data_IF_863111976902
#
_entry.id   IF_863111976902
#
_cell.length_a   1.000
_cell.length_b   1.000
_cell.length_c   1.000
_cell.angle_alpha   90.00
_cell.angle_beta   90.00
_cell.angle_gamma   90.00
#
_symmetry.space_group_name_H-M   'P 1'
#
loop_
_entity.id
_entity.type
_entity.pdbx_description
1 polymer ?
#
# COMPACT_ATOMS: atom_id res chain seq x y z
N UNK A 1 33.89 19.42 43.12
CA UNK A 1 33.19 19.79 41.66
C UNK A 1 31.91 19.89 41.61
N UNK A 2 31.01 21.05 41.50
CA UNK A 2 29.88 21.71 41.23
C UNK A 2 29.01 20.96 40.13
N UNK A 3 27.99 20.24 40.68
CA UNK A 3 26.95 19.70 39.52
C UNK A 3 26.16 20.78 38.97
N UNK A 4 26.57 20.32 37.90
CA UNK A 4 25.78 21.07 36.91
C UNK A 4 24.30 21.25 36.74
N UNK A 5 23.71 22.12 37.20
CA UNK A 5 22.13 22.29 36.71
C UNK A 5 21.42 22.31 35.51
N UNK A 6 21.90 22.38 34.37
CA UNK A 6 21.82 22.49 33.24
C UNK A 6 22.21 21.24 32.48
N UNK A 7 22.45 20.14 33.13
CA UNK A 7 22.55 18.68 32.61
C UNK A 7 21.27 17.30 33.36
N UNK A 8 20.29 17.52 32.56
CA UNK A 8 19.65 16.35 32.63
C UNK A 8 19.84 15.64 32.76
N UNK A 9 19.65 14.65 34.62
CA UNK A 9 20.08 13.16 34.86
C UNK A 9 19.40 12.59 33.58
N UNK A 10 19.85 11.38 33.94
CA UNK A 10 19.15 10.34 32.77
C UNK A 10 17.73 10.06 33.39
N UNK A 11 16.42 9.89 32.48
CA UNK A 11 15.27 10.08 33.33
C UNK A 11 15.18 8.37 33.96
N UNK A 12 15.31 8.02 34.84
CA UNK A 12 14.96 6.93 35.40
C UNK A 12 13.75 6.25 35.64
N UNK A 13 12.78 7.05 34.82
CA UNK A 13 11.18 6.16 34.76
C UNK A 13 11.21 5.27 33.91
N UNK A 14 11.06 4.01 34.22
CA UNK A 14 10.43 2.75 33.85
C UNK A 14 9.59 2.73 32.81
N UNK A 15 9.22 2.80 31.64
CA UNK A 15 8.58 2.80 30.99
C UNK A 15 7.35 2.67 31.09
N UNK A 16 6.61 3.62 31.14
CA UNK A 16 4.99 3.67 31.81
C UNK A 16 3.81 2.47 31.43
N UNK A 17 3.59 1.74 32.04
CA UNK A 17 2.31 0.84 31.51
C UNK A 17 1.33 1.37 30.54
N UNK A 18 1.34 2.56 30.80
CA UNK A 18 0.21 3.93 30.09
C UNK A 18 0.53 4.44 28.67
N UNK A 19 1.84 3.59 28.36
CA UNK A 19 2.38 4.57 26.65
C UNK A 19 1.46 3.83 25.73
N UNK A 20 1.10 2.88 26.29
CA UNK A 20 -0.14 2.35 25.10
C UNK A 20 -0.98 3.08 24.87
N UNK A 21 -1.73 3.46 25.44
CA UNK A 21 -2.76 4.11 25.97
C UNK A 21 -2.84 5.82 25.18
N UNK A 22 -1.64 6.16 25.44
CA UNK A 22 -1.50 7.40 25.04
C UNK A 22 -1.14 7.53 23.96
N UNK A 23 -0.57 6.77 22.84
CA UNK A 23 0.06 6.10 21.48
C UNK A 23 -1.47 5.64 20.82
N UNK A 24 -2.35 5.02 21.56
CA UNK A 24 -3.69 4.85 20.92
C UNK A 24 -4.23 6.18 20.93
N UNK A 25 -4.86 7.31 22.08
CA UNK A 25 -5.28 8.37 22.17
C UNK A 25 -4.83 9.54 20.98
N UNK A 26 -3.51 9.07 20.41
CA UNK A 26 -2.44 10.18 19.48
C UNK A 26 -2.75 9.46 18.26
N UNK A 27 -3.19 8.15 18.11
CA UNK A 27 -3.57 7.62 16.74
C UNK A 27 -4.57 7.80 16.83
N UNK A 28 -6.09 7.78 17.67
CA UNK A 28 -7.32 8.13 17.69
C UNK A 28 -7.38 9.66 17.12
N UNK A 29 -6.90 10.67 17.73
CA UNK A 29 -6.98 11.83 17.08
C UNK A 29 -6.38 12.13 15.95
N UNK A 30 -5.30 11.28 15.52
CA UNK A 30 -4.61 11.45 14.02
C UNK A 30 -5.87 11.05 12.96
N UNK A 31 -6.38 9.93 13.10
CA UNK A 31 -7.89 9.76 12.98
C UNK A 31 -9.18 10.42 12.65
N UNK A 32 -9.34 10.67 13.78
CA UNK A 32 -10.37 11.57 13.79
C UNK A 32 -10.05 12.82 12.98
N UNK A 33 -9.13 13.72 12.83
CA UNK A 33 -8.81 14.83 12.18
C UNK A 33 -8.83 14.71 11.08
N UNK A 34 -8.64 13.26 10.34
CA UNK A 34 -9.08 13.43 8.75
C UNK A 34 -10.62 13.04 8.81
N UNK A 35 -11.25 12.51 9.44
CA UNK A 35 -12.62 12.25 9.44
C UNK A 35 -13.32 13.12 9.52
N UNK A 36 -12.62 14.25 10.05
CA UNK A 36 -13.53 15.98 10.21
C UNK A 36 -13.30 16.21 9.10
N UNK A 37 -12.29 16.24 8.20
CA UNK A 37 -12.27 16.90 6.65
C UNK A 37 -11.85 18.13 7.01
N UNK A 38 -10.83 17.88 8.23
CA UNK A 38 -9.61 19.66 8.18
C UNK A 38 -8.70 19.58 7.40
N UNK A 39 -8.36 18.46 6.90
CA UNK A 39 -7.03 17.82 5.62
C UNK A 39 -7.60 18.50 4.42
N UNK A 40 -8.93 18.43 4.09
CA UNK A 40 -9.34 19.40 3.18
C UNK A 40 -9.32 20.56 2.68
N UNK A 41 -9.01 21.10 1.67
CA UNK A 41 -8.31 22.72 1.29
C UNK A 41 -10.11 23.36 0.86
N UNK A 42 -9.97 24.88 1.86
CA UNK A 42 -11.23 25.12 1.86
C UNK A 42 -11.80 25.74 0.11
N UNK A 43 -10.81 25.49 -1.00
CA UNK A 43 -11.08 26.11 -2.05
C UNK A 43 -11.73 25.05 -2.57
N UNK A 44 -11.77 24.09 -1.97
CA UNK A 44 -12.90 22.73 -2.58
C UNK A 44 -14.41 22.60 -2.45
N UNK A 45 -14.18 23.73 -1.33
CA UNK A 45 -15.78 23.68 -0.61
C UNK A 45 -16.17 22.49 0.49
N UNK A 46 -16.56 22.55 1.13
CA UNK A 46 -17.39 21.39 1.43
C UNK A 46 -18.22 20.24 0.75
N UNK A 47 -17.17 19.82 0.78
CA UNK A 47 -17.41 18.11 -0.04
C UNK A 47 -18.32 17.18 0.92
N UNK A 48 -19.76 17.07 0.97
CA UNK A 48 -20.94 16.11 1.58
C UNK A 48 -20.67 14.99 0.45
N UNK A 49 -20.21 13.93 0.91
CA UNK A 49 -20.00 12.57 0.25
C UNK A 49 -21.05 12.30 -0.36
N UNK A 50 -21.65 12.30 -1.10
CA UNK A 50 -22.36 11.47 -2.30
C UNK A 50 -21.02 10.59 -3.20
N UNK A 51 -21.42 9.13 -2.63
CA UNK A 51 -21.27 8.25 -3.98
C UNK A 51 -22.54 7.88 -4.49
N UNK A 52 -22.22 8.18 -5.72
CA UNK A 52 -23.23 7.67 -6.70
C UNK A 52 -22.77 7.53 -7.88
N UNK A 53 -22.13 6.64 -8.69
CA UNK A 53 -22.04 6.38 -10.48
C UNK A 53 -21.08 7.30 -10.94
N UNK A 54 -19.99 6.77 -11.37
CA UNK A 54 -19.01 6.95 -12.59
C UNK A 54 -19.06 6.68 -13.23
N UNK A 55 -20.15 6.28 -14.12
CA UNK A 55 -20.37 6.03 -15.13
C UNK A 55 -20.87 7.32 -16.68
N UNK A 56 -19.98 7.61 -17.26
CA UNK A 56 -20.29 8.07 -18.52
C UNK A 56 -18.67 8.66 -19.21
N UNK A 57 -18.22 8.43 -19.64
CA UNK A 57 -17.10 9.07 -20.64
C UNK A 57 -17.41 9.63 -21.65
N UNK A 58 -18.13 10.62 -21.70
CA UNK A 58 -18.47 11.35 -23.13
C UNK A 58 -17.47 12.22 -23.20
N UNK A 59 -17.29 12.41 -24.43
CA UNK A 59 -16.10 13.11 -24.91
C UNK A 59 -16.64 13.98 -25.45
N UNK A 60 -16.14 15.62 -24.86
CA UNK A 60 -16.66 16.79 -25.39
C UNK A 60 -16.13 17.28 -26.33
N UNK A 61 -14.51 16.92 -26.17
CA UNK A 61 -14.06 17.80 -27.32
C UNK A 61 -14.12 16.64 -28.82
N UNK A 62 -14.12 15.85 -28.72
CA UNK A 62 -14.93 14.83 -29.90
C UNK A 62 -15.69 15.65 -30.79
N UNK A 63 -17.02 16.13 -29.86
CA UNK A 63 -18.34 16.85 -30.63
C UNK A 63 -18.10 17.82 -31.13
N UNK A 64 -16.50 18.51 -31.26
CA UNK A 64 -16.31 19.86 -31.93
C UNK A 64 -16.05 19.37 -32.68
N UNK A 65 -15.30 17.91 -33.26
CA UNK A 65 -14.78 17.45 -34.72
C UNK A 65 -16.06 17.65 -35.52
N UNK A 66 -17.07 17.72 -35.68
CA UNK A 66 -18.18 17.32 -35.78
C UNK A 66 -18.31 18.51 -36.87
N UNK A 67 -18.40 20.32 -35.93
CA UNK A 67 -18.25 21.28 -36.83
C UNK A 67 -17.18 21.71 -37.64
N UNK A 68 -16.46 20.90 -38.17
CA UNK A 68 -15.18 20.80 -38.45
C UNK A 68 -14.19 22.39 -38.58
N UNK A 69 -14.66 22.68 -37.01
CA UNK A 69 -13.46 24.20 -36.65
C UNK A 69 -12.31 23.86 -35.91
N UNK A 70 -11.48 22.96 -36.58
CA UNK A 70 -10.11 22.36 -35.51
C UNK A 70 -9.78 23.87 -34.91
N UNK A 71 -9.31 24.43 -34.77
CA UNK A 71 -8.59 25.78 -33.79
C UNK A 71 -9.38 25.90 -32.93
N UNK A 72 -9.97 25.95 -32.57
CA UNK A 72 -11.16 25.58 -31.46
C UNK A 72 -10.84 24.43 -30.42
N UNK A 73 -10.67 23.13 -30.88
CA UNK A 73 -10.07 21.93 -30.35
C UNK A 73 -8.55 22.58 -29.85
N UNK A 74 -7.63 22.98 -30.09
CA UNK A 74 -6.34 23.51 -29.60
C UNK A 74 -6.71 24.17 -28.19
N UNK A 75 -7.42 25.02 -28.09
CA UNK A 75 -7.80 25.59 -26.89
C UNK A 75 -8.59 24.70 -25.68
N UNK A 76 -9.33 23.80 -26.06
CA UNK A 76 -9.96 22.99 -25.47
C UNK A 76 -8.80 21.64 -24.79
N UNK A 77 -8.21 21.11 -25.90
CA UNK A 77 -6.98 20.42 -25.27
C UNK A 77 -6.37 20.65 -24.26
N UNK A 78 -5.73 21.36 -23.21
CA UNK A 78 -5.34 21.78 -22.05
C UNK A 78 -6.34 21.23 -21.03
N UNK A 79 -7.24 21.56 -21.00
CA UNK A 79 -8.65 21.17 -20.31
C UNK A 79 -8.99 20.05 -20.56
N UNK A 80 -8.85 19.26 -21.37
CA UNK A 80 -9.34 17.43 -21.46
C UNK A 80 -7.78 16.87 -21.10
N UNK A 81 -6.60 17.43 -21.48
CA UNK A 81 -5.59 16.85 -20.40
C UNK A 81 -5.46 16.52 -19.13
N UNK A 82 -6.24 17.90 -18.23
CA UNK A 82 -6.85 17.92 -16.69
C UNK A 82 -7.79 16.62 -16.37
N UNK A 83 -8.16 16.10 -17.47
CA UNK A 83 -8.92 14.82 -16.91
C UNK A 83 -7.89 13.77 -16.69
N UNK A 84 -7.16 13.43 -17.84
CA UNK A 84 -5.98 12.67 -17.81
C UNK A 84 -5.23 12.74 -16.77
N UNK A 85 -4.81 13.89 -16.25
CA UNK A 85 -4.07 13.52 -15.06
C UNK A 85 -4.64 13.10 -14.15
N UNK A 86 -6.23 13.23 -13.90
CA UNK A 86 -6.62 12.92 -12.61
C UNK A 86 -7.77 11.05 -13.26
N UNK A 87 -7.13 10.37 -14.56
CA UNK A 87 -7.53 9.23 -14.61
C UNK A 87 -6.72 8.21 -13.50
N UNK A 88 -7.20 8.60 -12.39
CA UNK A 88 -6.58 6.68 -11.37
C UNK A 88 -7.50 5.74 -11.50
N UNK A 89 -7.34 4.68 -10.57
CA UNK A 89 -8.49 3.55 -10.84
C UNK A 89 -9.06 3.63 -9.02
N UNK A 90 -10.10 3.98 -8.80
CA UNK A 90 -10.92 3.99 -8.18
C UNK A 90 -11.08 2.21 -7.49
N UNK A 91 -11.38 1.16 -8.10
CA UNK A 91 -11.14 -0.23 -7.68
C UNK A 91 -9.93 -0.24 -6.81
N UNK A 92 -8.86 -0.22 -7.45
CA UNK A 92 -7.46 -0.35 -6.50
C UNK A 92 -7.20 0.00 -5.85
N UNK A 93 -7.55 1.45 -5.29
CA UNK A 93 -7.65 1.91 -4.37
C UNK A 93 -8.75 1.68 -3.32
N UNK A 94 -10.07 1.52 -3.55
CA UNK A 94 -10.58 0.70 -2.79
C UNK A 94 -10.24 -0.76 -2.41
N UNK A 95 -9.55 -1.44 -3.10
CA UNK A 95 -9.04 -2.60 -2.48
C UNK A 95 -8.05 -2.24 -1.77
N UNK A 96 -7.16 -1.06 -1.84
CA UNK A 96 -6.16 -1.11 -0.53
C UNK A 96 -6.77 -0.85 0.21
N UNK A 97 -7.93 0.12 0.25
CA UNK A 97 -8.51 0.52 1.81
C UNK A 97 -8.86 -1.08 2.43
N UNK A 98 -9.35 -2.04 1.56
CA UNK A 98 -10.26 -3.10 2.10
C UNK A 98 -8.93 -4.25 2.65
N UNK A 99 -7.85 -3.88 1.70
CA UNK A 99 -6.47 -4.80 2.82
C UNK A 99 -6.59 -4.24 4.26
N UNK A 100 -6.23 -3.00 3.96
CA UNK A 100 -5.99 -2.61 5.58
C UNK A 100 -7.12 -2.52 6.75
N UNK A 101 -8.64 -2.59 6.08
CA UNK A 101 -9.42 -3.30 7.06
C UNK A 101 -9.07 -4.65 7.81
N UNK A 102 -9.02 -5.71 6.18
CA UNK A 102 -9.04 -6.57 6.71
C UNK A 102 -7.66 -7.26 7.99
N UNK A 103 -6.44 -6.55 7.44
CA UNK A 103 -5.39 -6.21 8.61
C UNK A 103 -5.77 -5.63 9.72
N UNK A 104 -6.59 -4.93 10.41
CA UNK A 104 -7.43 -4.57 11.39
C UNK A 104 -8.06 -5.27 11.98
N UNK A 105 -8.61 -6.29 11.31
CA UNK A 105 -10.05 -6.97 11.64
C UNK A 105 -9.38 -8.10 12.56
N UNK A 106 -8.06 -8.67 11.70
CA UNK A 106 -6.94 -9.67 11.92
C UNK A 106 -6.42 -9.59 13.14
N UNK A 107 -5.54 -8.99 13.69
CA UNK A 107 -5.24 -7.60 14.54
C UNK A 107 -6.40 -7.64 15.95
N UNK A 108 -7.57 -7.36 15.73
CA UNK A 108 -8.55 -7.00 16.79
C UNK A 108 -8.98 -8.77 17.22
N UNK A 109 -8.58 -9.64 16.06
CA UNK A 109 -9.19 -11.50 16.31
C UNK A 109 -8.03 -12.04 16.74
N UNK A 110 -6.77 -11.44 16.98
CA UNK A 110 -6.02 -11.70 17.98
C UNK A 110 -5.59 -11.31 19.13
N UNK A 111 -5.99 -10.38 19.20
CA UNK A 111 -6.14 -9.30 20.99
C UNK A 111 -7.43 -10.24 21.52
N UNK A 112 -8.51 -10.27 20.98
CA UNK A 112 -9.78 -11.37 21.72
C UNK A 112 -9.38 -12.85 22.14
N UNK A 113 -8.91 -13.29 21.12
CA UNK A 113 -8.45 -14.60 20.94
C UNK A 113 -7.41 -14.19 22.40
N UNK A 114 -6.18 -13.38 22.71
CA UNK A 114 -4.96 -13.38 23.03
C UNK A 114 -5.88 -13.90 24.83
N UNK A 115 -6.87 -12.33 24.94
CA UNK A 115 -7.58 -12.24 25.96
C UNK A 115 -8.68 -13.28 26.51
N UNK A 116 -9.42 -13.88 25.86
CA UNK A 116 -9.63 -15.54 25.28
C UNK A 116 -9.10 -16.53 26.62
N UNK A 117 -7.98 -16.67 25.85
CA UNK A 117 -7.02 -18.15 26.55
C UNK A 117 -6.88 -17.84 27.69
N UNK A 118 -6.27 -15.91 27.62
CA UNK A 118 -5.60 -15.79 29.20
C UNK A 118 -6.72 -15.65 30.04
N UNK A 119 -8.14 -15.70 29.85
CA UNK A 119 -9.23 -15.86 30.90
C UNK A 119 -9.40 -17.38 31.32
N UNK A 120 -9.37 -18.41 30.26
CA UNK A 120 -9.56 -19.61 30.47
C UNK A 120 -8.78 -20.84 30.69
N UNK A 121 -7.40 -20.32 29.97
CA UNK A 121 -6.62 -21.20 30.23
C UNK A 121 -5.63 -21.13 31.45
N UNK A 122 -5.57 -20.06 31.98
CA UNK A 122 -4.48 -19.88 33.02
C UNK A 122 -5.67 -19.49 34.38
N UNK A 123 -7.19 -19.78 34.39
CA UNK A 123 -8.14 -19.15 35.49
C UNK A 123 -7.66 -20.01 37.04
N UNK A 124 -6.87 -21.22 36.33
CA UNK A 124 -6.43 -22.29 38.11
C UNK A 124 -5.15 -21.83 38.68
N UNK A 125 -4.62 -20.57 37.68
CA UNK A 125 -3.02 -20.19 37.91
C UNK A 125 -3.33 -18.98 38.98
N UNK A 126 -2.47 -19.36 40.30
CA UNK A 126 -2.38 -17.98 41.44
C UNK A 126 -1.05 -17.53 41.75
N UNK A 127 -1.28 -17.07 42.75
CA UNK A 127 -0.14 -16.55 43.03
C UNK A 127 0.34 -15.23 42.22
N UNK A 128 1.70 -14.16 42.43
CA UNK A 128 2.20 -13.34 41.91
C UNK A 128 2.66 -13.01 40.60
N UNK A 129 2.89 -14.81 39.71
CA UNK A 129 3.51 -14.89 38.62
C UNK A 129 2.65 -15.00 37.66
N UNK A 130 1.41 -15.15 38.08
CA UNK A 130 -0.09 -15.64 37.51
C UNK A 130 -0.30 -14.14 37.25
N UNK A 131 -0.73 -13.06 38.09
CA UNK A 131 -1.11 -11.80 38.39
C UNK A 131 -0.09 -10.97 36.98
N UNK A 132 1.14 -10.94 37.44
CA UNK A 132 2.30 -10.18 36.01
C UNK A 132 2.05 -10.90 34.51
N UNK A 133 1.40 -12.03 34.82
CA UNK A 133 1.55 -12.55 33.36
C UNK A 133 0.25 -12.26 32.97
N UNK A 134 -0.83 -12.41 33.43
CA UNK A 134 -2.32 -11.57 32.97
C UNK A 134 -1.77 -9.89 32.92
N UNK A 135 -1.11 -9.46 33.51
CA UNK A 135 -1.09 -8.04 33.09
C UNK A 135 -0.19 -7.91 31.77
N UNK A 136 0.52 -8.79 31.88
CA UNK A 136 1.40 -9.13 30.21
C UNK A 136 0.49 -9.21 29.17
N UNK A 137 0.08 -10.06 29.46
CA UNK A 137 -0.53 -10.60 28.03
C UNK A 137 -2.22 -9.16 27.73
N UNK A 138 -2.53 -8.58 28.94
CA UNK A 138 -3.41 -7.36 28.61
C UNK A 138 -2.49 -6.26 27.97
N UNK A 139 -1.52 -5.77 28.40
CA UNK A 139 -0.57 -4.68 27.37
C UNK A 139 -0.58 -4.95 26.22
N UNK A 140 -0.27 -6.62 25.91
CA UNK A 140 -0.03 -7.32 24.64
C UNK A 140 -1.26 -7.02 23.76
N UNK A 141 -2.47 -7.50 24.42
CA UNK A 141 -3.54 -7.21 23.60
C UNK A 141 -4.01 -5.68 23.51
N UNK A 142 -3.83 -5.15 24.35
CA UNK A 142 -4.14 -3.04 23.87
C UNK A 142 -2.76 -2.86 22.68
N UNK A 143 -2.17 -3.08 22.50
CA UNK A 143 -0.81 -3.11 21.98
C UNK A 143 -1.76 -3.93 20.47
N UNK A 144 -1.83 -5.05 20.14
CA UNK A 144 -2.83 -5.15 19.22
C UNK A 144 -4.04 -4.62 18.37
N UNK A 145 -4.83 -4.01 19.62
CA UNK A 145 -6.09 -2.78 19.72
C UNK A 145 -5.34 -1.85 18.89
N UNK A 146 -4.14 -1.46 19.25
CA UNK A 146 -3.68 0.14 18.51
C UNK A 146 -2.99 0.03 17.33
N UNK A 147 -2.71 -1.21 16.83
CA UNK A 147 -1.86 -1.37 15.47
C UNK A 147 -3.36 -1.51 14.93
N UNK A 148 -4.42 -2.42 15.13
CA UNK A 148 -5.72 -2.15 14.65
C UNK A 148 -6.21 -1.22 14.04
N UNK A 149 -6.46 -0.25 15.17
CA UNK A 149 -7.00 1.31 14.76
C UNK A 149 -6.03 1.81 14.04
N UNK A 150 -4.64 1.80 14.32
CA UNK A 150 -3.54 2.78 12.93
C UNK A 150 -4.19 2.10 11.03
N UNK A 151 -4.28 0.66 11.29
CA UNK A 151 -4.69 -0.05 10.15
C UNK A 151 -5.90 0.27 9.87
N UNK A 152 -6.91 0.67 10.37
CA UNK A 152 -8.10 1.23 10.00
C UNK A 152 -8.00 2.68 9.90
N UNK A 153 -6.85 3.66 10.28
CA UNK A 153 -6.66 4.62 9.95
C UNK A 153 -6.17 5.02 8.52
N UNK A 154 -4.94 4.06 8.19
CA UNK A 154 -4.89 3.91 7.21
C UNK A 154 -5.59 3.51 6.07
N UNK A 155 -6.83 3.04 5.70
CA UNK A 155 -7.68 2.48 4.96
C UNK A 155 -8.90 3.72 5.31
N UNK A 156 -8.93 4.38 6.10
CA UNK A 156 -9.70 5.71 6.11
C UNK A 156 -9.30 6.79 5.28
N UNK A 157 -8.18 6.65 5.48
CA UNK A 157 -7.22 7.78 4.56
C UNK A 157 -7.26 7.91 3.57
N UNK A 158 -7.07 6.17 2.65
CA UNK A 158 -6.83 5.93 1.62
C UNK A 158 -8.14 6.32 0.83
N UNK A 159 -9.23 5.63 1.45
CA UNK A 159 -10.35 6.06 1.36
C UNK A 159 -11.03 7.43 0.50
N UNK A 160 -10.40 8.83 1.80
CA UNK A 160 -10.57 10.10 1.54
C UNK A 160 -9.96 10.57 0.64
N UNK A 161 -8.40 9.97 -0.04
CA UNK A 161 -7.79 10.46 -0.45
C UNK A 161 -8.44 10.09 -2.24
N UNK A 162 -8.97 8.84 -2.39
CA UNK A 162 -9.81 8.25 -3.52
C UNK A 162 -11.13 9.42 -3.65
N UNK A 163 -12.10 9.76 -2.66
CA UNK A 163 -13.07 10.21 -2.57
C UNK A 163 -13.08 11.72 -3.03
N UNK A 164 -11.60 12.41 -2.36
CA UNK A 164 -11.28 13.77 -3.21
C UNK A 164 -10.99 13.55 -4.26
N UNK A 165 -10.52 12.78 -4.76
CA UNK A 165 -9.69 12.38 -6.50
C UNK A 165 -10.94 12.40 -7.00
N UNK A 166 -11.52 11.76 -6.88
CA UNK A 166 -13.02 11.49 -7.61
C UNK A 166 -13.88 12.41 -7.88
N UNK A 167 -14.61 13.48 -6.39
CA UNK A 167 -14.78 14.93 -7.11
C UNK A 167 -14.17 15.84 -7.54
N UNK A 168 -13.31 15.97 -7.64
CA UNK A 168 -12.00 16.76 -8.25
C UNK A 168 -12.12 16.60 -10.13
N UNK A 169 -12.34 15.07 -10.40
CA UNK A 169 -12.52 14.87 -11.79
C UNK A 169 -13.68 15.36 -12.01
N UNK A 170 -14.74 14.75 -11.39
CA UNK A 170 -16.22 15.17 -11.65
C UNK A 170 -16.34 16.77 -12.08
N UNK A 171 -15.38 17.73 -10.91
CA UNK A 171 -15.48 18.47 -11.34
C UNK A 171 -14.75 19.50 -12.35
N UNK A 172 -13.97 18.50 -12.64
CA UNK A 172 -12.77 19.07 -14.33
C UNK A 172 -13.54 18.51 -15.42
N UNK A 173 -14.29 17.51 -15.08
CA UNK A 173 -15.47 17.07 -16.08
C UNK A 173 -16.25 17.76 -16.68
N UNK A 174 -17.11 18.63 -15.97
CA UNK A 174 -18.29 19.32 -15.69
C UNK A 174 -17.63 20.81 -16.32
N UNK A 175 -16.38 21.23 -15.81
CA UNK A 175 -16.06 22.54 -16.43
C UNK A 175 -15.54 22.35 -17.68
N UNK A 176 -14.82 21.26 -18.57
CA UNK A 176 -14.90 20.60 -20.00
C UNK A 176 -16.34 20.59 -20.55
N UNK A 177 -17.28 20.23 -19.87
CA UNK A 177 -18.45 19.78 -20.69
C UNK A 177 -19.38 20.82 -20.63
N UNK A 178 -19.39 22.33 -19.86
CA UNK A 178 -19.33 23.14 -19.93
C UNK A 178 -19.02 24.51 -20.97
N UNK A 179 -17.55 24.34 -21.15
CA UNK A 179 -16.47 25.13 -21.81
C UNK A 179 -17.45 24.43 -23.72
N UNK A 180 -16.99 23.36 -23.70
CA UNK A 180 -17.50 22.64 -25.23
C UNK A 180 -18.52 23.10 -25.28
N UNK A 181 -19.83 23.03 -24.55
CA UNK A 181 -20.91 23.47 -24.94
C UNK A 181 -21.29 24.90 -25.62
N UNK A 182 -20.38 25.89 -24.57
CA UNK A 182 -20.55 27.34 -25.14
C UNK A 182 -19.87 27.04 -26.65
N UNK A 183 -18.50 26.58 -26.55
CA UNK A 183 -17.72 26.71 -27.52
C UNK A 183 -18.97 26.29 -29.29
N UNK A 184 -19.57 25.18 -29.01
CA UNK A 184 -20.18 24.44 -29.92
C UNK A 184 -21.58 25.49 -30.44
N UNK A 185 -22.08 26.41 -29.51
CA UNK A 185 -22.46 27.69 -29.59
C UNK A 185 -21.81 29.12 -30.83
N UNK A 186 -20.82 28.93 -30.29
CA UNK A 186 -19.85 29.82 -31.36
C UNK A 186 -19.29 29.36 -32.79
N UNK A 187 -19.15 28.09 -32.42
CA UNK A 187 -19.27 27.09 -33.94
C UNK A 187 -20.13 27.62 -34.66
N UNK A 188 -21.96 27.93 -34.53
CA UNK A 188 -22.69 28.09 -35.14
C UNK A 188 -22.58 29.17 -35.76
N UNK A 189 -22.31 30.04 -34.96
CA UNK A 189 -21.93 31.59 -34.94
C UNK A 189 -21.19 31.96 -36.12
N UNK A 190 -19.98 31.47 -35.92
CA UNK A 190 -19.14 31.26 -37.47
C UNK A 190 -19.62 30.62 -38.43
N UNK A 191 -20.66 29.67 -38.45
CA UNK A 191 -21.31 28.91 -39.66
C UNK A 191 -21.96 29.78 -40.18
N UNK A 192 -23.10 30.68 -39.20
CA UNK A 192 -24.64 31.30 -39.53
C UNK A 192 -23.74 33.02 -40.33
N UNK A 193 -22.50 33.30 -39.90
CA UNK A 193 -21.50 34.63 -39.92
C UNK A 193 -21.17 34.31 -41.33
N UNK A 194 -21.07 33.16 -41.67
CA UNK A 194 -19.65 32.67 -43.00
C UNK A 194 -18.27 33.50 -42.53
N UNK A 195 -17.84 33.31 -41.01
CA UNK A 195 -16.75 33.48 -40.69
C UNK A 195 -16.87 35.09 -40.52
N UNK A 196 -17.51 35.82 -40.69
CA UNK A 196 -17.54 37.48 -40.31
C UNK A 196 -17.06 37.75 -39.06
N UNK A 197 -17.55 36.89 -37.97
CA UNK A 197 -17.35 37.25 -36.46
C UNK A 197 -16.31 36.61 -35.98
N UNK A 198 -15.41 35.80 -37.06
CA UNK A 198 -14.24 35.11 -36.23
C UNK A 198 -13.15 36.20 -35.34
N UNK A 199 -12.60 37.34 -35.52
CA UNK A 199 -11.94 37.97 -34.73
C UNK A 199 -12.67 37.89 -33.34
N UNK A 200 -14.01 38.18 -33.29
CA UNK A 200 -14.95 38.07 -31.84
C UNK A 200 -14.51 36.89 -31.07
N UNK A 201 -15.06 35.79 -31.79
CA UNK A 201 -15.33 34.32 -31.45
C UNK A 201 -14.19 33.93 -30.88
N UNK A 202 -13.16 34.26 -31.48
CA UNK A 202 -11.21 33.93 -31.37
C UNK A 202 -11.20 34.86 -29.21
N UNK A 203 -11.49 35.66 -29.52
CA UNK A 203 -11.15 36.68 -28.49
C UNK A 203 -11.82 36.07 -27.30
N UNK A 204 -13.44 35.62 -27.41
CA UNK A 204 -14.31 35.08 -26.62
C UNK A 204 -13.55 33.61 -25.84
N UNK A 205 -13.65 32.53 -27.24
CA UNK A 205 -13.65 31.11 -26.82
C UNK A 205 -11.65 31.74 -26.49
N UNK A 206 -10.97 32.34 -26.34
CA UNK A 206 -9.74 32.41 -25.41
C UNK A 206 -9.59 32.53 -24.15
N UNK A 207 -10.77 33.79 -23.85
CA UNK A 207 -11.34 34.32 -22.35
C UNK A 207 -11.92 33.54 -22.08
N UNK A 208 -12.77 32.84 -22.27
CA UNK A 208 -13.55 31.67 -21.94
C UNK A 208 -12.31 30.12 -21.52
N UNK A 209 -11.73 29.88 -22.38
CA UNK A 209 -10.95 28.74 -22.07
C UNK A 209 -9.63 29.00 -21.21
N UNK A 210 -9.02 30.24 -20.86
CA UNK A 210 -8.61 30.93 -20.00
C UNK A 210 -9.01 30.88 -18.47
N UNK A 211 -10.58 31.38 -18.47
CA UNK A 211 -11.23 31.62 -16.95
C UNK A 211 -11.39 30.07 -16.80
N UNK A 212 -11.43 29.46 -17.39
CA UNK A 212 -11.76 27.98 -17.19
C UNK A 212 -10.54 26.95 -16.61
N UNK A 213 -8.94 27.14 -17.02
CA UNK A 213 -7.85 26.82 -16.81
C UNK A 213 -7.41 27.03 -15.67
N UNK A 214 -8.11 28.90 -15.80
CA UNK A 214 -7.45 29.31 -14.09
C UNK A 214 -8.24 28.54 -13.31
N UNK A 215 -9.22 28.07 -13.58
CA UNK A 215 -10.37 27.46 -12.13
C UNK A 215 -9.90 26.46 -11.73
N UNK A 216 -10.02 25.56 -13.15
CA UNK A 216 -8.90 23.80 -12.63
C UNK A 216 -8.06 24.19 -12.33
N UNK A 217 -7.03 24.77 -12.39
CA UNK A 217 -5.29 24.94 -12.15
C UNK A 217 -5.69 25.28 -10.63
N UNK A 218 -7.16 26.08 -9.95
CA UNK A 218 -6.89 26.43 -8.50
C UNK A 218 -7.39 25.27 -7.79
N UNK A 219 -8.53 24.28 -8.57
CA UNK A 219 -8.62 23.07 -8.04
C UNK A 219 -7.75 21.85 -7.57
N UNK A 220 -7.16 21.95 -8.96
CA UNK A 220 -5.90 20.82 -8.84
C UNK A 220 -4.93 21.38 -7.59
N UNK A 221 -4.49 22.78 -7.40
CA UNK A 221 -3.94 23.01 -6.69
C UNK A 221 -4.09 22.84 -4.72
N UNK A 222 -5.38 22.74 -5.00
CA UNK A 222 -6.30 22.56 -3.72
C UNK A 222 -6.30 20.96 -3.05
N UNK A 223 -6.36 20.47 -4.54
CA UNK A 223 -6.29 18.71 -4.24
C UNK A 223 -5.01 18.51 -3.66
N UNK A 224 -3.50 18.83 -4.17
CA UNK A 224 -2.21 18.70 -3.91
C UNK A 224 -2.20 19.17 -2.78
N UNK A 225 -2.37 20.39 -2.15
CA UNK A 225 -2.21 20.75 -0.80
C UNK A 225 -3.25 19.76 0.29
N UNK A 226 -4.15 19.46 -0.08
CA UNK A 226 -5.34 18.29 0.81
C UNK A 226 -4.42 16.62 0.65
N UNK A 227 -3.84 16.69 -0.44
CA UNK A 227 -3.57 15.50 -0.55
C UNK A 227 -1.90 15.62 0.16
N UNK A 228 -1.59 16.62 0.17
CA UNK A 228 -0.02 16.81 1.38
C UNK A 228 -0.16 16.55 2.55
N UNK A 229 -1.45 17.29 3.13
CA UNK A 229 -2.06 17.23 4.47
C UNK A 229 -2.24 15.79 4.95
N UNK A 230 -2.90 15.38 4.15
CA UNK A 230 -3.05 13.74 4.41
C UNK A 230 -2.04 12.54 4.54
N UNK A 231 -0.98 13.15 3.55
CA UNK A 231 0.45 12.45 3.93
C UNK A 231 1.30 12.79 4.96
N UNK A 232 0.80 14.03 5.50
CA UNK A 232 1.75 14.15 6.51
C UNK A 232 0.98 13.62 8.04
N UNK A 233 -0.40 13.50 7.84
CA UNK A 233 -1.04 12.73 8.94
C UNK A 233 -0.77 11.41 8.70
N UNK A 234 -0.52 10.13 7.60
CA UNK A 234 -0.55 9.06 7.37
C UNK A 234 1.86 8.86 7.72
N UNK A 235 2.25 9.96 7.72
CA UNK A 235 3.46 10.02 7.81
C UNK A 235 3.13 9.87 9.87
N UNK A 236 2.20 10.81 10.74
CA UNK A 236 2.78 10.85 11.79
C UNK A 236 2.17 9.82 12.39
N UNK A 237 0.85 8.94 11.62
CA UNK A 237 0.29 7.42 11.79
C UNK A 237 1.32 6.84 12.42
N UNK A 238 2.44 6.22 10.90
CA UNK A 238 3.91 5.99 10.71
C UNK A 238 4.52 5.83 12.31
N UNK A 239 4.92 7.08 12.32
CA UNK A 239 5.98 7.38 13.36
C UNK A 239 5.15 6.79 14.93
N UNK A 240 4.07 6.85 15.15
CA UNK A 240 3.02 6.57 16.20
C UNK A 240 3.23 5.07 16.56
N UNK A 241 3.23 4.10 15.23
CA UNK A 241 3.52 2.88 15.13
C UNK A 241 4.63 2.28 15.40
N UNK A 242 5.51 3.59 14.98
CA UNK A 242 6.82 3.07 15.29
C UNK A 242 7.41 3.55 16.68
N UNK A 243 6.92 4.58 17.48
CA UNK A 243 7.01 4.38 18.71
C UNK A 243 6.39 2.87 19.64
N UNK A 244 5.43 2.77 19.18
CA UNK A 244 4.68 1.57 19.89
C UNK A 244 5.46 0.38 19.85
N UNK A 245 6.13 0.17 18.42
CA UNK A 245 7.74 -1.26 18.67
C UNK A 245 8.72 -0.49 19.44
N UNK A 246 9.16 0.30 19.11
CA UNK A 246 10.37 0.70 19.94
C UNK A 246 10.04 0.62 21.63
N UNK A 247 8.73 0.89 22.20
CA UNK A 247 8.91 0.81 23.25
C UNK A 247 8.40 -0.36 24.38
N UNK A 248 8.72 -1.46 23.44
CA UNK A 248 8.99 -3.26 23.08
C UNK A 248 10.69 -3.27 23.69
N UNK A 249 11.37 -2.74 23.31
CA UNK A 249 12.77 -2.70 23.36
C UNK A 249 13.11 -2.33 24.64
N UNK A 250 12.93 -1.03 24.68
CA UNK A 250 13.55 -0.51 26.35
C UNK A 250 12.62 -0.82 27.42
N UNK A 251 11.58 -1.72 27.35
CA UNK A 251 10.60 -2.59 28.64
C UNK A 251 11.82 -4.01 28.68
N UNK A 252 12.54 -4.27 27.79
CA UNK A 252 12.83 -5.87 27.89
C UNK A 252 14.62 -5.64 28.26
N UNK A 253 15.26 -4.59 28.71
CA UNK A 253 16.17 -4.30 28.59
C UNK A 253 16.65 -4.13 30.52
N UNK A 254 15.25 -3.45 31.16
CA UNK A 254 15.46 -2.81 32.28
C UNK A 254 15.01 -3.67 33.03
N UNK A 255 15.18 -5.51 33.50
CA UNK A 255 14.72 -6.00 33.69
C UNK A 255 16.07 -7.31 34.08
N UNK A 256 17.10 -6.89 34.18
CA UNK A 256 18.22 -7.85 34.31
C UNK A 256 19.59 -7.61 35.81
N UNK A 257 18.79 -6.90 37.10
CA UNK A 257 20.03 -6.84 37.81
C UNK A 257 19.26 -7.82 39.23
N UNK A 258 19.49 -9.16 39.64
CA UNK A 258 19.47 -9.31 41.12
C UNK A 258 18.43 -10.58 40.81
N UNK A 259 19.06 -11.97 40.83
CA UNK A 259 19.41 -13.09 41.71
C UNK A 259 19.97 -14.60 41.20
N UNK A 260 21.19 -14.52 41.92
CA UNK A 260 21.76 -15.77 41.04
C UNK A 260 21.16 -17.25 41.97
N UNK A 261 21.13 -17.80 40.91
CA UNK A 261 20.38 -18.98 42.03
C UNK A 261 20.67 -20.39 41.10
N UNK A 262 21.53 -21.08 41.05
CA UNK A 262 22.29 -22.36 40.67
C UNK A 262 20.97 -23.16 40.80
N UNK A 263 20.64 -23.84 39.04
CA UNK A 263 18.80 -24.89 39.18
C UNK A 263 19.59 -25.35 37.50
N UNK A 264 19.86 -26.23 37.42
CA UNK A 264 19.86 -27.51 36.32
C UNK A 264 18.17 -27.38 36.11
N UNK A 265 17.67 -27.30 34.84
CA UNK A 265 16.57 -27.58 34.29
C UNK A 265 16.70 -27.24 32.65
N UNK A 266 17.03 -27.87 31.69
CA UNK A 266 16.58 -27.47 30.17
C UNK A 266 15.48 -27.41 30.20
N UNK A 267 14.69 -26.53 28.91
CA UNK A 267 13.93 -26.63 27.81
C UNK A 267 14.16 -26.53 26.42
N UNK A 268 13.78 -27.26 25.46
CA UNK A 268 13.76 -27.05 24.27
C UNK A 268 13.61 -25.43 23.15
N UNK A 269 14.12 -25.21 22.37
CA UNK A 269 14.69 -23.89 22.02
C UNK A 269 13.03 -23.28 21.29
N UNK A 270 12.46 -22.07 22.08
CA UNK A 270 11.84 -21.26 21.83
C UNK A 270 12.43 -20.30 20.66
N UNK A 271 11.27 -20.39 20.00
CA UNK A 271 11.46 -19.28 18.15
C UNK A 271 11.87 -17.94 19.00
N UNK A 272 12.84 -17.31 18.34
CA UNK A 272 13.95 -15.92 18.63
C UNK A 272 12.77 -14.87 17.58
N UNK A 273 12.73 -13.74 18.39
CA UNK A 273 11.89 -12.45 18.38
C UNK A 273 12.72 -12.11 16.87
N UNK A 274 11.88 -12.15 15.56
CA UNK A 274 12.10 -11.66 14.40
C UNK A 274 12.76 -10.27 14.67
N UNK A 275 13.82 -9.65 13.81
CA UNK A 275 14.30 -8.37 13.72
C UNK A 275 12.91 -7.43 12.85
N UNK A 276 13.46 -6.23 12.78
CA UNK A 276 12.57 -5.08 12.28
C UNK A 276 13.24 -4.99 10.64
N UNK A 277 12.81 -4.90 9.92
CA UNK A 277 13.47 -4.33 8.24
C UNK A 277 12.66 -4.16 7.28
N UNK A 278 12.76 -4.15 6.12
CA UNK A 278 13.93 -4.72 5.55
C UNK A 278 14.81 -3.34 5.13
N UNK A 279 16.41 -3.40 5.59
CA UNK A 279 16.77 -5.03 5.35
C UNK A 279 16.67 -5.77 7.02
N UNK A 280 16.39 -7.28 6.91
CA UNK A 280 16.26 -7.73 8.06
C UNK A 280 17.80 -8.17 8.49
N UNK A 281 18.67 -8.18 9.37
CA UNK A 281 19.42 -8.07 10.07
C UNK A 281 19.78 -9.90 10.56
N UNK A 282 20.31 -10.79 9.39
CA UNK A 282 20.62 -11.90 10.36
C UNK A 282 21.27 -12.32 11.12
N UNK A 283 20.77 -13.25 11.96
CA UNK A 283 21.77 -13.79 13.44
C UNK A 283 22.60 -14.51 13.15
N UNK A 284 24.15 -13.83 13.41
CA UNK A 284 25.17 -14.17 13.34
C UNK A 284 25.26 -16.07 13.11
N UNK A 285 24.18 -16.68 14.24
CA UNK A 285 24.30 -17.87 14.01
C UNK A 285 23.75 -18.60 13.26
N UNK A 286 22.79 -18.45 12.56
CA UNK A 286 21.66 -18.71 11.09
C UNK A 286 22.50 -19.90 10.02
N UNK A 287 22.64 -20.78 10.37
CA UNK A 287 22.80 -21.51 8.71
C UNK A 287 22.58 -21.51 7.59
N UNK A 288 23.40 -21.94 6.79
CA UNK A 288 23.28 -21.59 5.12
C UNK A 288 23.54 -19.88 4.73
N UNK A 289 23.16 -19.69 3.72
CA UNK A 289 22.98 -18.78 2.76
C UNK A 289 22.86 -17.22 3.99
N UNK A 290 21.55 -17.50 4.39
CA UNK A 290 21.61 -16.06 5.10
C UNK A 290 22.63 -15.40 6.23
N UNK A 291 23.68 -16.54 6.56
CA UNK A 291 24.56 -16.23 7.66
C UNK A 291 25.24 -15.01 7.25
N UNK A 292 25.38 -13.83 7.83
CA UNK A 292 26.36 -12.82 8.08
C UNK A 292 25.65 -11.57 7.26
N UNK A 293 24.60 -11.83 6.65
CA UNK A 293 23.56 -10.61 5.82
C UNK A 293 22.60 -10.06 5.81
N UNK A 294 22.21 -8.92 5.61
CA UNK A 294 21.20 -8.32 5.75
C UNK A 294 20.35 -8.67 4.68
N UNK A 295 19.20 -9.73 5.03
CA UNK A 295 18.00 -9.78 3.82
C UNK A 295 17.01 -8.65 3.47
N UNK A 296 17.47 -8.51 2.50
CA UNK A 296 16.70 -7.51 1.40
C UNK A 296 15.07 -8.31 0.85
N UNK A 297 14.07 -7.75 0.94
CA UNK A 297 12.80 -7.85 0.05
C UNK A 297 13.08 -8.68 -1.18
N UNK A 298 12.23 -9.92 -1.59
CA UNK A 298 12.14 -10.14 -3.06
C UNK A 298 12.09 -9.08 -3.80
N UNK A 299 12.72 -8.91 -5.29
CA UNK A 299 12.71 -8.03 -5.94
C UNK A 299 11.04 -8.12 -6.44
N UNK A 300 10.64 -6.89 -7.01
CA UNK A 300 8.80 -6.57 -7.52
C UNK A 300 8.80 -7.65 -8.96
N UNK A 301 9.86 -8.15 -9.62
CA UNK A 301 9.49 -9.46 -10.84
C UNK A 301 8.78 -10.37 -10.26
N UNK A 302 9.07 -10.97 -8.74
CA UNK A 302 8.08 -11.87 -8.66
C UNK A 302 6.55 -11.00 -7.91
N UNK A 303 6.51 -10.17 -8.75
CA UNK A 303 4.80 -10.32 -8.47
C UNK A 303 4.01 -9.77 -9.72
N UNK A 304 3.09 -10.46 -9.85
CA UNK A 304 2.20 -10.57 -12.12
C UNK A 304 2.76 -8.86 -12.21
N UNK A 305 2.17 -7.59 -11.09
CA UNK A 305 2.41 -6.95 -11.81
C UNK A 305 4.19 -6.39 -12.82
N UNK A 306 4.71 -7.04 -11.78
CA UNK A 306 6.06 -6.28 -11.92
C UNK A 306 7.33 -6.92 -12.59
N UNK A 307 6.32 -8.02 -13.30
CA UNK A 307 6.74 -9.30 -13.82
C UNK A 307 7.18 -8.80 -15.25
N UNK A 308 6.33 -7.55 -15.81
CA UNK A 308 6.52 -6.72 -16.69
C UNK A 308 8.04 -6.07 -16.94
N UNK A 309 8.92 -6.02 -16.20
CA UNK A 309 10.32 -5.68 -15.82
C UNK A 309 11.22 -6.42 -15.70
N UNK A 310 10.48 -7.61 -15.37
CA UNK A 310 11.66 -9.03 -14.65
C UNK A 310 12.35 -9.65 -15.74
N UNK A 311 13.60 -9.92 -15.97
CA UNK A 311 14.55 -11.29 -16.72
C UNK A 311 13.56 -12.58 -16.53
N UNK A 312 13.36 -13.00 -17.93
CA UNK A 312 13.03 -14.26 -18.05
C UNK A 312 14.07 -15.27 -17.72
N UNK A 313 13.90 -15.74 -16.73
CA UNK A 313 14.90 -17.25 -16.32
C UNK A 313 14.49 -18.72 -16.67
N UNK A 314 15.24 -19.28 -16.72
CA UNK A 314 14.54 -20.92 -16.74
C UNK A 314 13.48 -21.87 -15.57
N UNK A 315 13.48 -21.19 -14.36
CA UNK A 315 12.92 -21.32 -13.60
C UNK A 315 12.60 -19.60 -12.91
N UNK A 316 11.41 -19.49 -12.66
CA UNK A 316 10.59 -18.58 -12.26
C UNK A 316 9.75 -18.46 -11.25
N UNK A 317 9.33 -17.35 -10.49
CA UNK A 317 8.66 -17.76 -9.54
C UNK A 317 7.91 -16.45 -9.21
N UNK A 318 6.61 -16.38 -8.77
CA UNK A 318 5.79 -15.19 -8.65
C UNK A 318 4.52 -15.17 -7.33
N UNK A 319 4.83 -14.72 -6.61
CA UNK A 319 3.29 -14.39 -5.83
C UNK A 319 2.05 -14.42 -6.25
N UNK A 320 1.07 -14.91 -6.03
CA UNK A 320 -0.34 -14.79 -6.54
C UNK A 320 -0.58 -13.44 -5.90
N UNK A 321 -2.19 -13.55 -6.17
CA UNK A 321 -2.33 -11.96 -5.88
C UNK A 321 -2.84 -11.98 -4.52
N UNK A 322 -2.99 -11.37 -3.90
CA UNK A 322 -3.15 -11.03 -2.60
C UNK A 322 -2.44 -11.53 -1.85
N UNK A 323 -0.57 -12.33 -2.18
CA UNK A 323 0.13 -13.12 -1.42
C UNK A 323 1.27 -12.72 -1.65
N UNK A 324 1.62 -11.48 -2.59
CA UNK A 324 2.65 -10.04 -2.98
C UNK A 324 3.55 -9.75 -1.40
N UNK A 325 2.45 -9.54 0.13
CA UNK A 325 3.31 -9.41 0.84
C UNK A 325 3.54 -10.24 1.72
N UNK A 326 3.51 -11.80 1.48
CA UNK A 326 3.47 -12.88 2.91
C UNK A 326 4.99 -12.28 3.68
N UNK A 327 6.11 -12.20 2.29
CA UNK A 327 7.46 -12.17 2.06
C UNK A 327 7.86 -11.33 3.88
N UNK A 328 7.00 -10.50 3.87
CA UNK A 328 7.89 -9.61 5.18
C UNK A 328 7.95 -10.47 6.59
N UNK A 329 6.67 -11.47 6.88
CA UNK A 329 6.59 -11.76 7.90
C UNK A 329 8.08 -13.52 7.95
N UNK A 330 7.83 -13.45 6.68
CA UNK A 330 9.08 -14.83 6.67
C UNK A 330 10.11 -14.48 6.58
N UNK A 331 10.75 -13.25 5.34
CA UNK A 331 11.89 -13.12 5.27
C UNK A 331 12.19 -12.42 6.99
N UNK A 332 11.76 -12.03 7.98
CA UNK A 332 12.19 -11.65 9.04
C UNK A 332 12.06 -12.48 9.88
N UNK A 333 11.60 -13.84 9.98
CA UNK A 333 11.63 -15.19 10.71
C UNK A 333 12.64 -15.94 10.10
N UNK A 334 12.77 -16.08 8.38
CA UNK A 334 14.38 -16.25 8.43
C UNK A 334 15.52 -15.45 8.88
N UNK A 335 15.33 -14.45 9.04
CA UNK A 335 16.76 -13.48 9.78
C UNK A 335 16.87 -13.61 11.51
N UNK A 336 15.82 -13.92 11.96
CA UNK A 336 15.49 -14.51 13.60
C UNK A 336 16.02 -16.26 13.34
N UNK A 337 16.71 -16.81 12.56
CA UNK A 337 16.85 -18.24 12.81
C UNK A 337 15.51 -19.21 13.06
N UNK A 338 14.70 -19.22 12.84
CA UNK A 338 13.33 -19.85 13.21
C UNK A 338 12.87 -20.85 11.70
N UNK A 339 13.37 -20.31 10.27
CA UNK A 339 12.92 -21.40 9.25
C UNK A 339 13.77 -22.25 9.51
N UNK A 340 13.19 -23.46 9.13
CA UNK A 340 14.39 -24.62 8.51
C UNK A 340 14.90 -24.50 7.34
N UNK A 341 16.60 -24.71 7.63
CA UNK A 341 17.16 -24.44 6.27
C UNK A 341 17.47 -26.14 5.95
N UNK A 342 17.15 -26.44 4.32
CA UNK A 342 17.20 -27.52 3.87
C UNK A 342 18.88 -27.45 2.77
N UNK A 343 19.69 -28.26 3.50
CA UNK A 343 21.10 -27.85 2.24
C UNK A 343 21.13 -28.80 1.30
N UNK A 344 20.49 -29.48 0.42
CA UNK A 344 20.71 -30.24 -0.55
C UNK A 344 20.07 -29.37 -1.42
N UNK A 345 19.05 -28.04 -0.68
CA UNK A 345 18.51 -27.19 -2.25
C UNK A 345 18.95 -26.09 -1.64
N UNK A 346 19.55 -25.84 -0.66
CA UNK A 346 19.66 -24.29 0.45
C UNK A 346 18.95 -23.57 -0.48
N UNK A 347 17.38 -23.98 0.70
CA UNK A 347 16.57 -22.97 0.53
C UNK A 347 15.92 -22.88 2.14
N UNK A 348 15.47 -21.83 2.53
CA UNK A 348 14.70 -21.87 3.96
C UNK A 348 12.84 -22.20 3.61
N UNK A 349 12.55 -22.80 4.53
CA UNK A 349 11.13 -23.26 4.43
C UNK A 349 10.83 -22.53 5.80
N UNK A 350 9.72 -21.64 5.69
CA UNK A 350 8.71 -21.02 6.87
C UNK A 350 7.41 -20.87 6.11
N UNK A 351 6.61 -21.86 7.43
CA UNK A 351 5.25 -21.50 7.18
C UNK A 351 5.05 -22.35 5.66
N UNK A 352 5.11 -23.49 5.22
CA UNK A 352 5.52 -23.96 4.03
C UNK A 352 5.79 -23.52 2.66
N UNK A 353 6.24 -22.34 2.99
CA UNK A 353 7.01 -21.42 1.76
C UNK A 353 8.53 -21.89 1.72
N UNK A 354 8.84 -22.00 0.80
CA UNK A 354 10.37 -22.29 0.38
C UNK A 354 11.03 -20.70 -0.45
N UNK A 355 11.98 -20.40 0.25
CA UNK A 355 13.10 -19.38 -0.29
C UNK A 355 14.16 -19.61 -0.40
N UNK A 356 15.05 -19.00 -1.68
CA UNK A 356 16.50 -19.21 -1.40
C UNK A 356 16.98 -17.37 -1.20
N UNK A 357 18.28 -17.25 -0.65
CA UNK A 357 18.77 -15.82 -0.51
C UNK A 357 20.32 -15.50 -1.68
N UNK A 358 19.68 -14.69 -2.43
CA UNK A 358 20.77 -14.00 -3.28
C UNK A 358 22.66 -13.87 -2.47
N UNK A 359 23.37 -13.87 -3.39
CA UNK A 359 25.03 -13.47 -2.60
C UNK A 359 24.69 -12.17 -1.66
N UNK A 360 23.94 -11.06 -2.65
CA UNK A 360 23.07 -10.01 -2.30
C UNK A 360 22.69 -9.69 -1.12
N UNK A 361 22.06 -10.83 -0.40
CA UNK A 361 21.31 -10.58 0.54
C UNK A 361 19.74 -10.70 0.06
N UNK A 362 19.85 -10.27 -1.32
CA UNK A 362 18.38 -10.54 -1.52
C UNK A 362 17.60 -12.06 -1.72
N UNK A 363 16.45 -11.79 -0.79
CA UNK A 363 15.41 -12.68 -0.75
C UNK A 363 14.43 -13.41 -1.95
N UNK A 364 14.86 -14.56 -2.13
CA UNK A 364 13.68 -14.53 -3.58
C UNK A 364 12.52 -16.00 -3.05
N UNK A 365 11.54 -15.61 -3.69
CA UNK A 365 10.28 -16.62 -3.29
C UNK A 365 10.73 -18.33 -4.01
N UNK A 366 10.46 -19.24 -4.01
CA UNK A 366 10.63 -20.74 -4.59
C UNK A 366 9.37 -21.05 -5.20
N UNK A 367 8.67 -21.60 -4.39
CA UNK A 367 7.84 -22.45 -4.15
C UNK A 367 6.88 -22.36 -2.26
N UNK A 368 5.25 -22.93 -2.34
CA UNK A 368 4.51 -22.65 -1.56
C UNK A 368 3.42 -22.23 -1.38
N UNK A 369 2.57 -22.19 -0.11
CA UNK A 369 1.08 -21.41 -0.63
C UNK A 369 1.35 -20.05 -1.05
N UNK A 370 0.59 -19.69 -1.66
CA UNK A 370 0.61 -18.03 -2.86
C UNK A 370 1.78 -18.61 -3.57
N UNK A 371 2.64 -18.64 -3.53
CA UNK A 371 3.64 -18.91 -4.55
C UNK A 371 3.71 -19.77 -5.91
N UNK A 372 3.80 -19.40 -6.74
CA UNK A 372 3.60 -20.47 -8.11
C UNK A 372 4.86 -20.62 -9.05
N UNK A 373 5.16 -22.01 -9.41
CA UNK A 373 6.26 -21.21 -10.55
C UNK A 373 6.28 -21.43 -11.51
N UNK A 374 7.02 -20.96 -11.82
CA UNK A 374 7.02 -20.60 -13.83
C UNK A 374 8.27 -21.35 -14.41
N UNK A 375 8.06 -22.16 -15.74
CA UNK A 375 9.07 -22.08 -16.42
C UNK A 375 8.85 -20.73 -17.72
N UNK A 376 10.39 -20.54 -18.10
CA UNK A 376 10.29 -19.70 -19.25
C UNK A 376 9.59 -19.23 -19.96
N UNK A 377 8.53 -19.71 -20.74
CA UNK A 377 7.37 -19.68 -21.51
C UNK A 377 6.28 -18.75 -21.04
N UNK A 378 6.18 -19.59 -20.03
CA UNK A 378 4.75 -19.32 -18.80
C UNK A 378 4.95 -17.90 -18.19
N UNK A 379 6.61 -17.29 -17.54
CA UNK A 379 7.10 -16.37 -16.97
C UNK A 379 7.11 -15.21 -18.13
N UNK A 380 7.57 -15.28 -19.43
CA UNK A 380 7.58 -14.89 -20.64
C UNK A 380 6.07 -13.77 -20.98
N UNK A 381 5.37 -15.33 -20.52
CA UNK A 381 3.44 -14.49 -21.42
C UNK A 381 3.26 -13.56 -20.12
N UNK A 382 3.63 -14.12 -18.72
CA UNK A 382 3.23 -13.34 -17.96
C UNK A 382 3.85 -11.91 -17.75
N UNK A 383 5.17 -11.66 -18.39
CA UNK A 383 5.55 -10.28 -19.09
C UNK A 383 5.05 -9.68 -19.75
N UNK A 384 4.79 -10.48 -20.80
CA UNK A 384 3.75 -9.89 -22.33
C UNK A 384 2.92 -9.06 -21.44
N UNK A 385 1.67 -9.99 -20.80
CA UNK A 385 0.75 -9.51 -20.54
C UNK A 385 0.53 -8.28 -19.35
N UNK A 386 1.83 -8.43 -18.46
CA UNK A 386 1.62 -7.41 -17.79
C UNK A 386 1.97 -6.04 -18.38
N UNK A 387 2.99 -5.79 -19.73
CA UNK A 387 3.00 -4.78 -20.43
C UNK A 387 2.00 -4.06 -21.38
N UNK A 388 1.09 -5.11 -21.29
CA UNK A 388 -0.41 -4.74 -21.88
C UNK A 388 -1.35 -4.09 -20.76
N UNK A 389 -0.53 -4.82 -19.76
CA UNK A 389 -1.87 -3.99 -18.22
C UNK A 389 -2.78 -4.71 -18.42
N UNK A 390 -2.99 -6.39 -18.58
CA UNK A 390 -3.54 -7.98 -18.36
C UNK A 390 -4.54 -7.73 -19.59
N UNK A 391 -4.53 -7.06 -20.64
CA UNK A 391 -5.46 -7.12 -22.19
C UNK A 391 -4.61 -8.28 -23.18
N UNK A 392 -4.62 -9.24 -22.83
CA UNK A 392 -4.20 -10.58 -24.06
C UNK A 392 -4.35 -10.14 -24.95
N UNK A 393 -5.80 -9.53 -25.48
CA UNK A 393 -5.78 -9.36 -27.00
C UNK A 393 -5.03 -8.07 -27.76
N UNK A 394 -4.37 -7.33 -26.91
CA UNK A 394 -3.47 -6.48 -27.44
C UNK A 394 -1.73 -7.19 -27.48
N UNK A 395 -1.71 -8.05 -27.04
CA UNK A 395 -0.48 -8.56 -27.31
C UNK A 395 -0.22 -9.78 -28.62
N UNK A 396 0.31 -8.00 -29.53
CA UNK A 396 0.71 -9.10 -31.14
C UNK A 396 1.96 -10.01 -30.95
N UNK A 397 2.57 -10.56 -29.81
CA UNK A 397 3.43 -10.94 -30.06
C UNK A 397 2.89 -12.68 -29.71
N UNK A 398 1.82 -12.85 -28.62
CA UNK A 398 1.14 -14.51 -29.35
C UNK A 398 0.48 -15.05 -30.03
N UNK A 399 0.33 -14.02 -31.30
CA UNK A 399 -0.22 -14.86 -32.48
C UNK A 399 1.04 -14.80 -33.32
N UNK A 400 2.36 -14.28 -32.93
CA UNK A 400 3.01 -14.35 -34.21
C UNK A 400 4.51 -15.10 -33.94
N UNK A 401 4.66 -15.32 -32.25
CA UNK A 401 6.19 -15.79 -32.02
C UNK A 401 5.79 -17.22 -31.51
N UNK A 402 6.40 -18.36 -32.59
CA UNK A 402 6.17 -19.52 -32.32
C UNK A 402 6.59 -20.10 -30.78
N UNK A 403 7.32 -19.29 -30.23
CA UNK A 403 6.90 -20.36 -28.70
C UNK A 403 5.93 -20.04 -27.93
N UNK A 404 5.23 -19.43 -28.42
CA UNK A 404 3.32 -18.97 -27.77
C UNK A 404 2.74 -19.89 -28.54
N UNK A 405 2.03 -19.92 -30.34
CA UNK A 405 1.68 -20.76 -30.74
C UNK A 405 2.03 -22.46 -30.24
N UNK A 406 3.02 -22.98 -29.93
CA UNK A 406 3.16 -23.78 -29.49
C UNK A 406 2.92 -24.26 -28.00
N UNK A 407 2.72 -23.13 -26.99
CA UNK A 407 2.38 -23.28 -26.21
C UNK A 407 1.19 -22.19 -25.73
N UNK A 408 0.03 -22.40 -26.08
CA UNK A 408 -0.83 -21.76 -25.31
C UNK A 408 -1.48 -21.80 -23.99
N UNK A 409 -1.29 -22.99 -23.42
CA UNK A 409 -1.37 -22.91 -22.21
C UNK A 409 -0.51 -22.41 -21.64
N UNK A 410 0.64 -22.27 -21.76
CA UNK A 410 1.35 -20.81 -20.79
C UNK A 410 1.11 -19.33 -20.51
N UNK A 411 0.30 -19.03 -21.91
CA UNK A 411 -0.76 -17.80 -21.76
C UNK A 411 -1.55 -18.04 -21.02
N UNK A 412 -2.80 -19.31 -20.81
CA UNK A 412 -3.60 -19.08 -19.96
C UNK A 412 -3.40 -19.27 -18.64
N UNK A 413 -1.99 -19.76 -17.88
CA UNK A 413 -1.70 -19.66 -16.86
C UNK A 413 -1.13 -18.23 -16.91
N UNK A 414 -0.47 -17.75 -17.54
CA UNK A 414 0.30 -16.36 -17.15
C UNK A 414 -1.42 -15.32 -16.92
N UNK A 415 -1.98 -15.68 -17.64
CA UNK A 415 -3.27 -14.50 -17.41
C UNK A 415 -4.30 -15.23 -16.50
N UNK A 416 -4.52 -16.44 -15.80
CA UNK A 416 -5.59 -16.91 -14.65
C UNK A 416 -4.12 -16.10 -13.32
N UNK A 417 -2.95 -16.13 -13.46
CA UNK A 417 -2.07 -15.98 -12.39
C UNK A 417 -2.27 -14.14 -12.44
N UNK A 418 -2.52 -13.38 -13.61
CA UNK A 418 -2.24 -11.82 -13.62
C UNK A 418 -3.68 -11.11 -13.02
N UNK A 419 -4.79 -11.91 -13.14
CA UNK A 419 -6.29 -11.74 -12.98
C UNK A 419 -5.97 -12.14 -11.21
N UNK A 420 -5.43 -12.84 -10.95
CA UNK A 420 -5.90 -13.37 -9.57
C UNK A 420 -6.89 -14.98 -9.42
N UNK A 421 -6.88 -15.55 -10.93
CA UNK A 421 -7.98 -16.48 -10.80
C UNK A 421 -7.11 -18.11 -10.76
N UNK A 422 -6.08 -18.00 -10.92
CA UNK A 422 -5.32 -18.95 -10.56
C UNK A 422 -5.22 -19.35 -9.37
N UNK A 423 -5.73 -20.80 -9.02
CA UNK A 423 -6.23 -21.93 -8.10
C UNK A 423 -4.76 -21.96 -7.09
N UNK A 424 -5.27 -21.91 -5.85
CA UNK A 424 -4.20 -22.26 -5.35
C UNK A 424 -3.40 -24.11 -4.51
#
# INVERSE_FOLDING_TARGET
MADNPLIAAPSTQAPSPWAGVWIAEDIEQIVSGVRSGSWIDGTLGAVSAGLDGLALVSDPAGALLQYGIAWMIEHVRPLSEALDWLAGDPAQIAAHAQTWRNVAGSLRDQADGLTRSVRWDVEEWTGAAASAYRSHADHRAQRLRTLALAADGTALMTEAAGTLIGTVRIMVRDAVATVVSRLIVYAGELIATAGLATPLVVEQVTTLCAAWAARIARWLKGLIASLRKLGDAMGRLGDRVHDLRQGRADASTGQTEGSSGTGSSGPSPGAVVPPTGPPWPARDDIRGAARGKDLNPPHARHTATGARHGEVRADNSVYLRGHENVFHDDVAQIAAGNAQWHPETNRYEINGRTYGIEPSGTVFPDSGPGIVKLNRNEYAALKEIARAGGDVDSVRVFTRDPRYLSHPEAIAKAKSIYDGTYPE
#
